data_IF_309437001168
#
_entry.id   IF_309437001168
#
_cell.length_a   1.000
_cell.length_b   1.000
_cell.length_c   1.000
_cell.angle_alpha   90.00
_cell.angle_beta   90.00
_cell.angle_gamma   90.00
#
_symmetry.space_group_name_H-M   'P 1'
#
loop_
_entity.id
_entity.type
_entity.pdbx_description
1 polymer ?
#
# COMPACT_ATOMS: atom_id res chain seq x y z
N UNK A 1 -31.18 19.34 -34.63
CA UNK A 1 -29.80 20.30 -33.28
C UNK A 1 -28.72 20.99 -34.73
N UNK A 2 -28.55 22.13 -34.43
CA UNK A 2 -27.86 23.07 -35.00
C UNK A 2 -26.58 22.64 -34.51
N UNK A 3 -25.01 21.86 -35.42
CA UNK A 3 -23.89 21.79 -34.98
C UNK A 3 -23.40 23.42 -35.36
N UNK A 4 -22.68 23.88 -34.60
CA UNK A 4 -21.75 24.81 -34.78
C UNK A 4 -20.59 24.55 -35.58
N UNK A 5 -20.59 25.43 -36.57
CA UNK A 5 -19.65 25.85 -37.61
C UNK A 5 -18.69 26.20 -37.06
N UNK A 6 -17.52 25.45 -36.91
CA UNK A 6 -16.00 25.39 -36.63
C UNK A 6 -15.09 26.13 -37.29
N UNK A 7 -15.84 26.56 -38.86
CA UNK A 7 -14.68 26.86 -39.68
C UNK A 7 -14.69 28.42 -38.79
N UNK A 8 -15.68 28.78 -38.56
CA UNK A 8 -16.29 30.24 -38.49
C UNK A 8 -15.54 30.95 -37.07
N UNK A 9 -15.15 30.06 -35.93
CA UNK A 9 -15.08 30.25 -35.05
C UNK A 9 -13.70 30.45 -34.97
N UNK A 10 -13.23 31.52 -33.81
CA UNK A 10 -12.01 32.18 -34.00
C UNK A 10 -11.12 31.43 -32.67
N UNK A 11 -9.94 30.95 -32.77
CA UNK A 11 -8.92 29.89 -32.03
C UNK A 11 -9.15 30.01 -30.35
N UNK A 12 -9.95 31.27 -29.82
CA UNK A 12 -10.17 31.35 -27.99
C UNK A 12 -11.80 30.76 -27.84
N UNK A 13 -12.56 30.92 -29.06
CA UNK A 13 -14.24 30.27 -28.73
C UNK A 13 -13.80 28.67 -28.82
N UNK A 14 -12.90 28.08 -29.92
CA UNK A 14 -12.72 26.69 -29.90
C UNK A 14 -12.20 26.48 -29.35
N UNK A 15 -11.32 26.76 -28.38
CA UNK A 15 -10.27 26.74 -26.59
C UNK A 15 -11.48 26.62 -26.28
N UNK A 16 -12.44 27.69 -25.70
CA UNK A 16 -13.68 27.55 -24.50
C UNK A 16 -14.65 26.68 -25.01
N UNK A 17 -15.32 26.19 -26.12
CA UNK A 17 -16.00 24.87 -26.54
C UNK A 17 -15.16 23.58 -26.21
N UNK A 18 -13.84 23.57 -26.68
CA UNK A 18 -13.11 22.42 -26.12
C UNK A 18 -13.20 22.32 -24.47
N UNK A 19 -12.58 23.15 -23.99
CA UNK A 19 -13.00 22.99 -22.85
C UNK A 19 -14.14 22.60 -21.84
N UNK A 20 -15.34 22.86 -22.27
CA UNK A 20 -16.75 23.01 -21.61
C UNK A 20 -17.32 21.54 -22.74
N UNK A 21 -16.99 20.87 -23.55
CA UNK A 21 -16.91 19.72 -24.42
C UNK A 21 -15.92 18.39 -24.73
N UNK A 22 -14.90 18.61 -23.22
CA UNK A 22 -14.05 17.77 -22.51
C UNK A 22 -13.92 16.49 -23.07
N UNK A 23 -15.55 15.76 -23.28
CA UNK A 23 -15.78 14.27 -23.40
C UNK A 23 -15.99 14.34 -24.88
N UNK A 24 -16.65 15.49 -25.69
CA UNK A 24 -16.92 15.15 -27.00
C UNK A 24 -15.60 15.52 -27.69
N UNK A 25 -14.86 14.88 -28.03
CA UNK A 25 -13.67 15.87 -29.00
C UNK A 25 -14.06 15.70 -30.40
N UNK A 26 -14.24 16.92 -30.20
CA UNK A 26 -14.31 17.62 -32.30
C UNK A 26 -13.42 17.00 -33.00
N UNK A 27 -14.42 16.14 -33.88
CA UNK A 27 -13.49 15.50 -34.80
C UNK A 27 -14.62 14.40 -35.08
N UNK A 28 -14.66 13.80 -36.40
CA UNK A 28 -15.14 11.90 -36.44
C UNK A 28 -14.05 11.01 -35.89
N UNK A 29 -14.61 10.15 -34.65
CA UNK A 29 -13.06 9.27 -34.33
C UNK A 29 -12.57 8.81 -35.21
N UNK A 30 -12.27 8.59 -36.61
CA UNK A 30 -11.69 8.33 -37.90
C UNK A 30 -10.29 9.63 -37.85
N UNK A 31 -10.36 10.57 -37.40
CA UNK A 31 -9.08 11.80 -37.51
C UNK A 31 -8.30 11.51 -35.95
N UNK A 32 -8.75 10.91 -34.87
CA UNK A 32 -7.60 10.89 -33.65
C UNK A 32 -6.52 9.59 -34.48
N UNK A 33 -5.26 10.59 -34.18
CA UNK A 33 -4.31 9.73 -34.36
C UNK A 33 -3.96 8.86 -32.71
N UNK A 34 -3.86 7.88 -33.16
CA UNK A 34 -3.14 6.90 -32.14
C UNK A 34 -1.81 7.33 -32.08
N UNK A 35 -1.08 8.29 -31.42
CA UNK A 35 0.06 8.33 -30.90
C UNK A 35 0.71 7.08 -29.75
N UNK A 36 1.67 6.53 -29.93
CA UNK A 36 2.29 5.39 -29.86
C UNK A 36 2.97 6.21 -28.46
N UNK A 37 2.14 6.14 -26.96
CA UNK A 37 3.33 6.92 -26.05
C UNK A 37 3.98 5.72 -25.28
N UNK A 38 5.31 5.93 -25.69
CA UNK A 38 6.32 4.97 -24.55
C UNK A 38 6.30 5.61 -23.44
N UNK A 39 5.64 4.68 -22.52
CA UNK A 39 5.58 5.01 -20.84
C UNK A 39 6.62 4.56 -20.43
N UNK A 40 7.31 5.01 -20.25
CA UNK A 40 8.98 4.88 -19.60
C UNK A 40 8.86 4.00 -18.20
N UNK A 41 8.57 3.09 -18.04
CA UNK A 41 9.03 2.31 -17.08
C UNK A 41 9.18 3.15 -15.31
N UNK A 42 8.63 3.77 -14.36
CA UNK A 42 9.16 4.49 -13.78
C UNK A 42 10.79 3.57 -13.10
N UNK A 43 11.89 4.76 -13.12
CA UNK A 43 12.56 4.69 -12.88
C UNK A 43 13.47 4.12 -11.34
N UNK A 44 12.36 3.97 -10.71
CA UNK A 44 12.46 3.77 -9.09
C UNK A 44 11.15 3.44 -8.97
N UNK A 45 11.15 2.72 -8.04
CA UNK A 45 9.39 2.59 -6.71
C UNK A 45 10.03 2.66 -5.75
N UNK A 46 9.25 4.08 -5.25
CA UNK A 46 9.35 3.99 -3.39
C UNK A 46 8.56 2.91 -2.66
N UNK A 47 8.77 2.22 -1.60
CA UNK A 47 8.16 1.53 -0.47
C UNK A 47 8.32 1.78 0.55
N UNK A 48 7.34 2.42 1.40
CA UNK A 48 7.57 2.56 3.13
C UNK A 48 6.66 1.20 3.84
N UNK A 49 7.62 1.14 4.98
CA UNK A 49 6.94 0.37 6.03
C UNK A 49 7.32 0.67 7.39
N UNK A 50 6.59 -0.28 8.24
CA UNK A 50 6.39 0.87 9.57
C UNK A 50 7.33 -0.12 10.68
N UNK A 51 8.18 -0.41 10.95
CA UNK A 51 8.79 -0.95 11.74
C UNK A 51 8.87 -0.90 13.22
N UNK A 52 9.49 -1.60 14.54
CA UNK A 52 8.85 -1.14 15.93
C UNK A 52 10.44 -0.36 16.09
N UNK A 53 10.37 0.74 16.71
CA UNK A 53 12.05 1.29 16.75
C UNK A 53 13.20 0.77 17.39
N UNK A 54 12.86 -0.44 17.89
CA UNK A 54 14.78 -1.52 18.46
C UNK A 54 14.92 -2.22 16.46
N UNK A 55 13.73 -2.48 15.64
CA UNK A 55 13.91 -2.92 14.57
C UNK A 55 14.77 -2.04 13.83
N UNK A 56 13.82 -0.64 13.48
CA UNK A 56 14.78 -0.04 12.46
C UNK A 56 16.27 0.44 13.16
N UNK A 57 16.19 0.51 14.35
CA UNK A 57 18.10 0.40 15.20
C UNK A 57 18.94 -0.25 15.16
N UNK A 58 18.21 -0.82 14.94
CA UNK A 58 19.78 -1.91 14.55
C UNK A 58 19.70 -2.98 13.10
N UNK A 59 18.68 -2.57 12.18
CA UNK A 59 18.99 -1.93 10.85
C UNK A 59 19.95 -1.19 10.23
N UNK A 60 19.86 -0.14 10.91
CA UNK A 60 20.56 1.52 10.70
C UNK A 60 22.13 0.96 11.22
N UNK A 61 22.20 0.36 12.43
CA UNK A 61 23.89 -0.09 13.00
C UNK A 61 24.55 -1.56 12.24
N UNK A 62 23.61 -2.22 11.51
CA UNK A 62 24.37 -2.79 10.78
C UNK A 62 24.61 -2.25 9.28
N UNK A 63 23.55 -1.52 8.33
CA UNK A 63 24.05 -1.31 7.38
C UNK A 63 25.42 -0.17 7.48
N UNK A 64 25.33 0.34 9.20
CA UNK A 64 26.56 1.33 8.80
C UNK A 64 27.69 0.55 9.12
N UNK A 65 27.65 -0.68 9.68
CA UNK A 65 28.93 -1.87 10.02
C UNK A 65 29.60 -1.91 8.77
N UNK A 66 28.45 -2.03 7.54
CA UNK A 66 28.47 -2.87 6.54
C UNK A 66 29.68 -1.57 5.19
N UNK A 67 28.95 -0.37 6.02
CA UNK A 67 29.70 0.60 5.09
C UNK A 67 28.54 1.09 4.28
N UNK A 68 27.44 0.63 4.07
CA UNK A 68 26.38 0.56 3.44
C UNK A 68 25.31 1.94 3.26
N UNK A 69 24.93 2.26 2.44
CA UNK A 69 23.46 2.64 2.70
C UNK A 69 22.34 1.67 3.31
N UNK A 70 21.51 2.51 4.10
CA UNK A 70 20.13 1.63 4.37
C UNK A 70 19.21 0.98 3.34
N UNK A 71 19.35 1.86 2.07
CA UNK A 71 18.87 1.39 1.16
C UNK A 71 19.22 0.08 0.33
N UNK A 72 20.82 0.21 0.14
CA UNK A 72 21.32 -0.84 -0.27
C UNK A 72 21.78 -1.75 0.39
N UNK A 73 21.63 -1.98 2.03
CA UNK A 73 21.60 -3.15 2.49
C UNK A 73 20.37 -3.80 2.70
N UNK A 74 18.93 -2.92 2.23
CA UNK A 74 18.10 -3.93 2.35
C UNK A 74 17.34 -4.22 1.01
N UNK A 75 18.02 -3.95 0.09
CA UNK A 75 17.91 -4.06 -1.38
C UNK A 75 19.09 -5.40 -1.42
N UNK A 76 20.23 -5.76 -0.61
CA UNK A 76 20.69 -6.99 -0.84
C UNK A 76 20.83 -8.01 0.03
N UNK A 77 20.06 -7.89 1.01
CA UNK A 77 18.89 -8.48 1.93
C UNK A 77 17.85 -9.29 1.51
N UNK A 78 16.81 -8.19 0.78
CA UNK A 78 15.95 -8.79 -0.11
C UNK A 78 16.40 -9.56 -1.53
N UNK A 79 17.15 -8.99 -2.20
CA UNK A 79 18.21 -10.02 -3.17
C UNK A 79 18.40 -11.17 -2.75
N UNK A 80 19.16 -11.60 -1.77
CA UNK A 80 19.50 -12.52 -1.40
C UNK A 80 18.88 -13.56 -0.82
N UNK A 81 17.20 -12.47 -0.14
CA UNK A 81 16.75 -13.55 0.55
C UNK A 81 15.87 -14.36 -0.50
N UNK A 82 15.27 -13.20 -2.02
CA UNK A 82 15.01 -14.03 -3.01
C UNK A 82 15.26 -15.28 -3.92
N UNK A 83 16.73 -14.55 -4.01
CA UNK A 83 17.83 -16.36 -4.66
C UNK A 83 17.76 -17.31 -3.81
N UNK A 84 17.68 -17.21 -2.41
CA UNK A 84 17.65 -17.90 -1.36
C UNK A 84 16.73 -19.19 -1.19
N UNK A 85 15.34 -18.67 -1.63
CA UNK A 85 13.81 -18.93 -1.63
C UNK A 85 13.37 -19.73 -2.70
N UNK A 86 13.13 -21.45 -2.80
CA UNK A 86 12.17 -22.00 -3.76
C UNK A 86 10.79 -21.19 -3.75
N UNK A 87 10.44 -20.89 -4.71
CA UNK A 87 9.08 -20.15 -5.33
C UNK A 87 7.82 -20.87 -4.39
N UNK A 88 7.62 -20.69 -3.20
CA UNK A 88 6.79 -21.09 -2.46
C UNK A 88 5.19 -20.56 -2.59
N UNK A 89 4.49 -21.09 -3.34
CA UNK A 89 2.77 -20.75 -3.79
C UNK A 89 2.97 -20.19 -2.80
N UNK A 90 1.88 -18.40 -3.71
CA UNK A 90 1.50 -17.39 -2.34
C UNK A 90 0.62 -18.33 -1.41
N UNK A 91 1.32 -17.85 0.05
CA UNK A 91 0.47 -18.27 0.86
C UNK A 91 -0.79 -18.17 0.95
N UNK A 92 -1.93 -18.92 0.93
CA UNK A 92 -3.35 -18.53 1.10
C UNK A 92 -3.67 -17.32 2.01
N UNK A 93 -3.68 -15.95 1.32
CA UNK A 93 -4.43 -14.81 2.34
C UNK A 93 -5.68 -14.81 2.71
N UNK A 94 -5.43 -15.68 4.09
CA UNK A 94 -6.81 -16.39 4.69
C UNK A 94 -7.40 -14.70 5.61
N UNK A 95 -8.53 -14.60 4.68
CA UNK A 95 -9.36 -13.38 4.57
C UNK A 95 -9.79 -13.38 6.51
N UNK A 96 -8.73 -12.75 7.53
CA UNK A 96 -9.33 -12.78 8.86
C UNK A 96 -10.40 -12.08 9.02
N UNK A 97 -11.97 -12.52 9.45
CA UNK A 97 -12.73 -11.62 9.74
C UNK A 97 -12.45 -10.95 11.34
N UNK A 98 -12.41 -9.69 11.10
CA UNK A 98 -11.57 -8.90 12.06
C UNK A 98 -12.60 -9.02 13.17
N UNK A 99 -14.19 -9.11 12.87
CA UNK A 99 -15.24 -9.26 14.13
C UNK A 99 -14.79 -10.25 15.13
N UNK A 100 -14.71 -11.64 14.79
CA UNK A 100 -14.28 -13.00 15.26
C UNK A 100 -13.26 -12.89 15.35
N UNK A 101 -11.89 -12.21 15.06
CA UNK A 101 -10.47 -11.85 16.07
C UNK A 101 -11.11 -11.32 17.41
N UNK A 102 -12.25 -9.97 17.04
CA UNK A 102 -12.15 -9.09 18.48
C UNK A 102 -13.27 -9.89 19.51
N UNK A 103 -13.98 -10.93 18.60
CA UNK A 103 -14.93 -11.95 19.90
C UNK A 103 -13.95 -12.79 20.41
N UNK A 104 -13.09 -13.72 19.62
CA UNK A 104 -11.94 -14.05 20.40
C UNK A 104 -11.09 -13.34 21.22
N UNK A 105 -10.57 -12.70 21.17
CA UNK A 105 -9.78 -11.82 22.27
C UNK A 105 -10.39 -11.42 23.41
N UNK A 106 -11.68 -11.06 23.47
CA UNK A 106 -12.68 -10.87 24.35
C UNK A 106 -13.14 -11.83 25.17
N UNK A 107 -13.11 -13.13 25.15
CA UNK A 107 -13.37 -13.92 25.55
C UNK A 107 -12.35 -14.86 26.44
N UNK A 108 -11.04 -14.69 25.78
CA UNK A 108 -9.54 -14.86 26.41
C UNK A 108 -9.46 -13.87 27.23
N UNK A 109 -10.02 -12.29 27.46
CA UNK A 109 -9.61 -11.61 27.81
C UNK A 109 -10.55 -12.07 29.31
N UNK A 110 -11.97 -12.25 29.22
CA UNK A 110 -13.18 -12.81 30.23
C UNK A 110 -12.56 -14.04 30.84
N UNK A 111 -11.90 -15.17 30.35
CA UNK A 111 -11.35 -16.40 30.98
C UNK A 111 -10.25 -16.21 31.80
N UNK A 112 -8.87 -15.31 30.96
CA UNK A 112 -8.05 -14.96 32.10
C UNK A 112 -8.14 -14.10 32.96
N UNK A 113 -9.35 -13.03 33.58
CA UNK A 113 -9.74 -12.47 34.62
C UNK A 113 -10.56 -13.84 35.12
N UNK A 114 -11.18 -14.39 35.11
CA UNK A 114 -11.60 -15.64 35.57
C UNK A 114 -10.35 -16.50 36.54
N UNK A 115 -9.55 -17.08 35.75
CA UNK A 115 -8.16 -17.65 36.47
C UNK A 115 -7.40 -16.81 37.56
N UNK A 116 -7.69 -15.35 37.08
CA UNK A 116 -6.95 -14.52 38.29
C UNK A 116 -7.83 -14.36 39.51
N UNK A 117 -9.01 -14.24 39.26
CA UNK A 117 -9.94 -14.18 40.32
C UNK A 117 -9.86 -15.43 40.86
N UNK A 118 -9.96 -16.80 40.62
CA UNK A 118 -9.74 -17.42 40.88
C UNK A 118 -8.05 -18.38 41.83
N UNK A 119 -7.49 -17.50 41.44
CA UNK A 119 -6.02 -17.44 41.98
C UNK A 119 -5.65 -16.48 43.30
N UNK A 120 -6.51 -15.58 43.61
CA UNK A 120 -7.20 -15.14 45.22
C UNK A 120 -7.23 -16.08 45.98
N UNK A 121 -6.34 -16.44 46.99
CA UNK A 121 -6.02 -17.15 48.41
C UNK A 121 -6.74 -16.76 49.18
N UNK A 122 -8.10 -16.49 49.88
CA UNK A 122 -8.46 -16.43 50.93
C UNK A 122 -7.26 -16.62 51.94
N UNK A 123 -6.94 -15.31 52.27
CA UNK A 123 -5.95 -15.32 53.37
C UNK A 123 -6.76 -15.07 54.85
N UNK A 124 -6.50 -16.52 55.38
CA UNK A 124 -6.89 -16.40 56.70
C UNK A 124 -6.11 -15.58 57.63
N UNK A 125 -6.80 -14.69 58.47
CA UNK A 125 -6.54 -13.82 59.49
C UNK A 125 -5.42 -14.97 60.46
N UNK A 126 -3.81 -14.60 60.90
CA UNK A 126 -3.50 -14.90 61.81
C UNK A 126 -3.52 -14.85 62.95
N UNK A 127 -3.90 -15.79 63.99
CA UNK A 127 -4.16 -16.53 65.39
C UNK A 127 -3.34 -15.25 66.11
#
# INVERSE_FOLDING_TARGET
>A
MIQPDFDIMTDAELADYQYAHRDNPLGDDADLQEVEVDIAQPLSVSMSFRLPPNEASAIRAVAERAGMSMSDWIRAVCAAAAEAAPVAAPVPRQRVNMAKARRLVAELDKELRRVVEQAEPQNPGTK
#
